data_IF_701772374436
#
_entry.id   IF_701772374436
#
_cell.length_a   1.000
_cell.length_b   1.000
_cell.length_c   1.000
_cell.angle_alpha   90.00
_cell.angle_beta   90.00
_cell.angle_gamma   90.00
#
_symmetry.space_group_name_H-M   'P 1'
#
loop_
_entity.id
_entity.type
_entity.pdbx_description
1 polymer ?
#
# COMPACT_ATOMS: atom_id res chain seq x y z
N UNK A 1 -0.38 -37.36 40.40
CA UNK A 1 -0.92 -36.88 41.75
C UNK A 1 -1.41 -35.44 41.61
N UNK A 2 -2.84 -35.18 41.35
CA UNK A 2 -3.94 -34.08 42.30
C UNK A 2 -4.03 -34.56 44.16
N UNK A 3 -4.59 -33.22 44.28
CA UNK A 3 -5.70 -32.37 44.52
C UNK A 3 -5.56 -30.84 45.05
N UNK A 4 -6.00 -29.76 44.37
CA UNK A 4 -7.50 -29.38 44.37
C UNK A 4 -7.63 -28.99 45.81
N UNK A 5 -7.84 -28.01 46.39
CA UNK A 5 -8.60 -27.24 47.55
C UNK A 5 -9.01 -25.73 46.88
N UNK A 6 -10.45 -25.92 46.09
CA UNK A 6 -11.57 -25.36 46.85
C UNK A 6 -11.67 -23.77 47.02
N UNK A 7 -12.59 -23.51 45.73
CA UNK A 7 -13.63 -23.42 45.51
C UNK A 7 -14.62 -23.00 46.61
N UNK A 8 -14.43 -22.20 47.72
CA UNK A 8 -15.17 -22.01 48.90
C UNK A 8 -14.62 -20.30 49.21
N UNK A 9 -14.95 -19.18 48.87
CA UNK A 9 -16.37 -18.59 49.51
C UNK A 9 -17.06 -17.75 48.44
N UNK A 10 -18.10 -18.13 47.54
CA UNK A 10 -19.13 -17.09 47.02
C UNK A 10 -19.99 -16.82 48.00
N UNK A 11 -19.79 -15.44 48.08
CA UNK A 11 -21.33 -14.51 48.91
C UNK A 11 -21.39 -13.92 50.34
N UNK A 12 -20.87 -12.65 49.95
CA UNK A 12 -21.50 -11.40 50.99
C UNK A 12 -20.54 -10.23 50.40
N UNK A 13 -21.88 -9.23 50.64
CA UNK A 13 -21.21 -8.17 50.30
C UNK A 13 -21.02 -7.37 48.91
N UNK A 14 -22.19 -7.45 48.27
CA UNK A 14 -23.14 -6.34 47.78
C UNK A 14 -23.67 -5.69 48.98
N UNK A 15 -23.54 -4.37 48.98
CA UNK A 15 -24.30 -3.62 50.18
C UNK A 15 -23.41 -2.46 50.97
N UNK A 16 -22.21 -1.49 50.13
CA UNK A 16 -21.86 -0.42 50.39
C UNK A 16 -21.21 0.27 49.05
N UNK A 17 -22.09 0.91 48.23
CA UNK A 17 -21.38 1.72 47.03
C UNK A 17 -20.78 2.68 47.57
N UNK A 18 -19.30 2.38 47.14
CA UNK A 18 -18.36 3.71 46.33
C UNK A 18 -17.60 2.42 45.85
N UNK A 19 -17.63 2.17 44.57
CA UNK A 19 -16.47 1.90 43.63
C UNK A 19 -15.28 2.98 43.50
N UNK A 20 -14.76 2.88 44.61
CA UNK A 20 -13.22 3.73 44.48
C UNK A 20 -12.14 3.53 43.28
N UNK A 21 -13.10 3.95 41.46
CA UNK A 21 -12.04 3.93 41.15
C UNK A 21 -11.00 5.15 41.37
N UNK A 22 -9.61 4.03 41.65
CA UNK A 22 -7.90 5.23 41.63
C UNK A 22 -8.21 5.50 40.31
N UNK A 23 -8.61 6.33 39.23
CA UNK A 23 -8.24 6.98 38.05
C UNK A 23 -8.25 8.24 38.40
N UNK A 24 -7.07 8.76 37.94
CA UNK A 24 -7.03 10.01 37.89
C UNK A 24 -8.15 10.64 37.12
N UNK A 25 -8.68 12.29 38.12
CA UNK A 25 -9.62 12.78 36.87
C UNK A 25 -8.68 13.52 36.05
N UNK A 26 -7.77 13.10 34.72
CA UNK A 26 -7.80 14.40 33.92
C UNK A 26 -8.70 15.44 33.41
N UNK A 27 -8.46 16.44 33.59
CA UNK A 27 -9.24 17.34 33.22
C UNK A 27 -9.45 17.31 31.52
N UNK A 28 -10.27 16.92 30.68
CA UNK A 28 -11.01 17.07 29.85
C UNK A 28 -10.29 18.19 28.90
N UNK A 29 -8.97 18.40 29.01
CA UNK A 29 -8.34 19.29 27.92
C UNK A 29 -8.48 19.10 26.67
N UNK A 30 -8.90 19.68 25.88
CA UNK A 30 -9.13 19.31 24.37
C UNK A 30 -8.32 18.14 23.95
N UNK A 31 -8.43 17.33 23.60
CA UNK A 31 -8.46 16.40 22.60
C UNK A 31 -8.77 16.42 21.51
N UNK A 32 -8.96 17.87 21.10
CA UNK A 32 -9.47 17.90 19.35
C UNK A 32 -8.48 17.69 18.41
N UNK A 33 -8.01 16.29 18.21
CA UNK A 33 -6.69 15.58 17.41
C UNK A 33 -7.55 14.50 16.35
N UNK A 34 -6.77 14.62 15.44
CA UNK A 34 -5.91 15.38 14.77
C UNK A 34 -6.52 15.68 13.12
N UNK A 35 -7.54 16.06 12.56
CA UNK A 35 -7.30 16.75 11.00
C UNK A 35 -6.50 18.22 11.71
N UNK A 36 -5.46 18.45 12.12
CA UNK A 36 -5.05 19.31 12.31
C UNK A 36 -4.69 19.81 10.22
N UNK A 37 -5.27 20.47 10.00
CA UNK A 37 -5.82 21.39 8.63
C UNK A 37 -4.30 21.14 8.14
N UNK A 38 -4.16 20.07 7.49
CA UNK A 38 -2.72 19.77 6.74
C UNK A 38 -2.31 21.23 6.61
N UNK A 39 -1.61 21.74 6.92
CA UNK A 39 -1.25 23.25 6.47
C UNK A 39 0.00 23.40 5.56
N UNK A 40 0.07 22.96 4.22
CA UNK A 40 0.74 23.06 3.30
C UNK A 40 0.78 24.18 2.69
N UNK A 41 0.92 25.44 3.51
CA UNK A 41 1.47 26.63 3.23
C UNK A 41 2.44 27.16 2.54
N UNK A 42 2.44 27.54 1.43
CA UNK A 42 2.82 27.75 0.10
C UNK A 42 4.32 27.19 0.10
N UNK A 43 5.27 26.65 0.45
CA UNK A 43 6.53 26.96 1.08
C UNK A 43 7.63 26.55 -0.10
N UNK A 44 6.86 26.95 -1.17
CA UNK A 44 7.82 26.58 -2.47
C UNK A 44 8.20 25.22 -3.15
N UNK A 45 7.57 24.14 -2.73
CA UNK A 45 7.71 22.81 -3.33
C UNK A 45 6.23 22.13 -4.08
N UNK A 46 5.89 23.32 -5.20
CA UNK A 46 4.98 23.08 -5.97
C UNK A 46 5.61 21.95 -6.91
N UNK A 47 6.08 21.25 -6.73
CA UNK A 47 6.39 20.36 -7.86
C UNK A 47 5.12 19.46 -7.52
N UNK A 48 4.55 18.50 -8.19
CA UNK A 48 3.75 17.54 -8.28
C UNK A 48 4.78 16.82 -8.47
N UNK A 49 3.75 15.40 -7.30
CA UNK A 49 4.63 14.01 -6.98
C UNK A 49 3.53 13.17 -7.39
N UNK A 50 4.01 11.77 -7.55
CA UNK A 50 3.43 10.67 -7.95
C UNK A 50 3.40 9.93 -6.20
N UNK A 51 2.33 9.71 -5.85
CA UNK A 51 1.53 8.65 -5.38
C UNK A 51 1.73 7.36 -4.85
N UNK A 52 2.13 6.63 -4.40
CA UNK A 52 1.75 5.11 -4.50
C UNK A 52 0.57 4.26 -4.94
N UNK A 53 -0.38 5.20 -4.50
CA UNK A 53 -1.70 5.04 -4.98
C UNK A 53 -1.90 5.23 -6.53
N UNK A 54 -0.88 5.97 -7.34
CA UNK A 54 -1.12 6.29 -8.60
C UNK A 54 -1.90 7.11 -8.91
N UNK A 55 -1.51 8.46 -8.13
CA UNK A 55 -2.16 9.86 -8.06
C UNK A 55 -1.76 10.76 -7.97
N UNK A 56 -1.84 11.66 -8.49
CA UNK A 56 -0.46 13.16 -8.56
C UNK A 56 -1.10 14.33 -7.52
N UNK A 57 -0.16 14.65 -6.31
CA UNK A 57 -0.32 15.29 -5.58
C UNK A 57 0.25 16.80 -5.99
N UNK A 58 -0.16 17.85 -5.52
CA UNK A 58 0.62 19.10 -6.05
C UNK A 58 1.61 19.39 -5.05
N UNK A 59 2.09 18.48 -4.62
CA UNK A 59 3.39 18.68 -3.43
C UNK A 59 3.25 17.42 -2.90
N UNK A 60 4.81 17.33 -2.28
CA UNK A 60 5.18 16.55 -1.52
C UNK A 60 4.23 16.61 -0.11
N UNK A 61 4.51 17.40 0.20
CA UNK A 61 3.49 18.06 1.54
C UNK A 61 2.03 17.79 1.29
N UNK A 62 1.30 17.82 0.37
CA UNK A 62 0.41 17.15 -0.21
C UNK A 62 -0.10 16.03 -0.60
N UNK A 63 0.83 14.72 -0.38
CA UNK A 63 1.16 13.51 -0.35
C UNK A 63 1.28 13.09 1.36
N UNK A 64 2.05 13.73 1.82
CA UNK A 64 2.08 13.56 3.45
C UNK A 64 0.98 13.40 4.14
N UNK A 65 0.24 15.01 3.41
CA UNK A 65 -1.51 15.13 4.35
C UNK A 65 -2.04 14.16 3.87
N UNK A 66 -2.12 13.45 3.22
CA UNK A 66 -3.09 12.40 2.75
C UNK A 66 -2.48 11.26 3.38
N UNK A 67 -1.16 11.39 3.86
CA UNK A 67 -0.91 9.84 4.00
C UNK A 67 -0.20 8.84 3.16
N UNK A 68 0.01 9.90 2.13
CA UNK A 68 0.58 8.83 0.78
C UNK A 68 2.06 9.22 0.76
N UNK A 69 2.88 7.98 0.76
CA UNK A 69 3.99 7.70 0.15
C UNK A 69 4.59 8.58 -0.93
N UNK A 70 5.42 8.75 -1.15
CA UNK A 70 5.82 9.21 -2.59
C UNK A 70 6.46 7.93 -3.56
N UNK A 71 6.01 8.11 -4.77
CA UNK A 71 6.63 6.96 -5.39
C UNK A 71 7.84 7.42 -6.26
N UNK A 72 7.60 8.59 -7.03
CA UNK A 72 8.83 9.45 -7.57
C UNK A 72 8.12 11.05 -7.40
N UNK A 73 8.92 11.97 -8.33
CA UNK A 73 8.82 13.43 -8.30
C UNK A 73 8.78 13.32 -9.40
N UNK A 74 7.44 14.37 -10.05
CA UNK A 74 6.62 14.84 -11.25
C UNK A 74 5.35 14.16 -10.99
N UNK A 75 4.10 14.83 -11.55
CA UNK A 75 2.63 14.29 -11.92
C UNK A 75 2.67 12.26 -12.45
N UNK A 76 2.15 11.96 -12.13
CA UNK A 76 2.15 10.75 -12.60
C UNK A 76 1.11 10.52 -14.14
N UNK A 77 2.19 9.93 -14.54
CA UNK A 77 1.54 9.42 -16.34
C UNK A 77 0.66 8.47 -15.34
N UNK A 78 -0.22 8.66 -16.71
CA UNK A 78 -1.57 7.69 -16.40
C UNK A 78 -1.10 6.50 -16.37
N UNK A 79 -1.86 5.91 -15.31
CA UNK A 79 -1.81 4.46 -15.16
C UNK A 79 -0.52 3.98 -14.21
N UNK A 80 -0.64 3.12 -13.30
CA UNK A 80 0.41 2.30 -12.91
C UNK A 80 0.20 1.34 -14.02
N UNK A 81 1.14 0.97 -14.74
CA UNK A 81 1.28 0.19 -15.47
C UNK A 81 1.71 0.68 -17.44
N UNK A 82 1.88 2.41 -17.47
CA UNK A 82 2.32 2.47 -18.58
C UNK A 82 3.47 4.03 -18.91
N UNK A 83 4.58 3.22 -18.47
CA UNK A 83 5.70 4.30 -19.35
C UNK A 83 5.49 4.57 -20.23
N UNK A 84 4.62 3.85 -21.09
CA UNK A 84 5.24 4.10 -23.04
C UNK A 84 3.38 4.46 -24.00
N UNK A 85 4.07 5.63 -23.83
CA UNK A 85 2.61 6.30 -25.14
C UNK A 85 3.58 6.56 -26.14
N UNK A 86 4.61 6.03 -26.72
CA UNK A 86 6.03 6.48 -27.42
C UNK A 86 5.71 5.12 -28.68
N UNK A 87 5.01 3.92 -27.94
CA UNK A 87 5.12 2.68 -28.78
C UNK A 87 4.05 2.71 -30.04
N UNK A 88 4.38 2.09 -31.12
CA UNK A 88 3.31 1.80 -32.50
C UNK A 88 3.38 0.22 -32.05
N UNK A 89 2.55 -0.43 -31.15
CA UNK A 89 1.92 -1.78 -31.20
C UNK A 89 1.31 -2.23 -31.84
N UNK A 90 0.61 -3.11 -32.70
CA UNK A 90 -0.64 -3.56 -33.10
C UNK A 90 -1.47 -3.60 -31.80
N UNK A 91 -2.97 -3.43 -32.17
CA UNK A 91 -3.52 -3.86 -30.81
C UNK A 91 -3.98 -5.62 -31.32
N UNK A 92 -3.68 -6.18 -31.68
CA UNK A 92 -3.92 -7.64 -31.92
C UNK A 92 -3.66 -8.05 -30.16
N UNK A 93 -4.49 -8.89 -29.72
CA UNK A 93 -4.69 -9.85 -28.67
C UNK A 93 -4.06 -10.56 -28.85
N UNK A 94 -2.72 -10.84 -27.61
CA UNK A 94 -2.08 -12.13 -27.68
C UNK A 94 -1.33 -11.95 -26.62
N UNK A 95 -2.01 -12.14 -25.38
CA UNK A 95 -1.41 -11.97 -24.26
C UNK A 95 -0.62 -12.50 -23.37
N UNK A 96 0.67 -11.71 -23.21
CA UNK A 96 1.80 -12.64 -22.59
C UNK A 96 1.92 -12.17 -21.34
N UNK A 97 2.52 -12.79 -20.35
CA UNK A 97 3.27 -12.93 -19.30
C UNK A 97 4.74 -12.37 -18.91
N UNK A 98 5.32 -10.88 -18.17
CA UNK A 98 6.26 -10.76 -18.34
C UNK A 98 6.69 -9.81 -17.10
N UNK A 99 7.75 -9.98 -16.85
CA UNK A 99 8.16 -9.13 -15.38
C UNK A 99 9.00 -7.97 -16.17
N UNK A 100 8.10 -7.03 -15.12
CA UNK A 100 8.92 -5.56 -15.39
C UNK A 100 9.65 -5.12 -14.81
N UNK A 101 10.77 -4.32 -14.50
CA UNK A 101 11.21 -3.35 -13.74
C UNK A 101 11.12 -2.15 -12.90
N UNK A 102 9.99 -2.80 -12.44
CA UNK A 102 9.58 -1.33 -10.97
C UNK A 102 10.72 -1.65 -9.76
N UNK A 103 11.69 -1.46 -9.70
CA UNK A 103 12.62 -1.31 -8.67
C UNK A 103 12.40 -0.86 -7.48
N UNK A 104 11.90 -1.31 -6.54
CA UNK A 104 13.00 -2.52 -6.38
C UNK A 104 11.98 -3.58 -5.81
N UNK A 105 11.07 -4.26 -6.60
CA UNK A 105 9.85 -4.66 -6.84
C UNK A 105 9.44 -5.43 -7.99
N UNK A 106 9.83 -6.80 -8.17
CA UNK A 106 9.79 -7.69 -9.36
C UNK A 106 8.26 -7.63 -9.46
N UNK A 107 7.63 -7.19 -10.21
CA UNK A 107 5.90 -7.15 -10.72
C UNK A 107 6.07 -8.28 -11.77
N UNK A 108 4.80 -9.21 -11.64
CA UNK A 108 4.37 -9.77 -12.87
C UNK A 108 3.09 -9.01 -13.68
N UNK A 109 3.07 -8.88 -15.07
CA UNK A 109 2.13 -8.05 -15.72
C UNK A 109 2.07 -8.64 -16.62
N UNK A 110 0.51 -9.24 -17.28
CA UNK A 110 0.37 -9.33 -18.12
C UNK A 110 -0.10 -8.39 -19.03
N UNK A 111 0.48 -8.31 -20.17
CA UNK A 111 0.90 -7.14 -21.68
C UNK A 111 -0.65 -7.92 -22.46
N UNK A 112 -1.39 -7.30 -23.13
CA UNK A 112 -2.19 -7.26 -24.11
C UNK A 112 -0.93 -8.43 -25.60
N UNK A 113 -0.16 -7.84 -25.40
CA UNK A 113 0.67 -8.53 -26.59
C UNK A 113 2.40 -7.92 -26.01
N UNK A 114 3.33 -8.94 -27.00
CA UNK A 114 4.44 -9.19 -26.70
C UNK A 114 5.40 -7.83 -27.18
N UNK A 115 5.06 -7.38 -28.38
CA UNK A 115 5.01 -5.84 -28.56
C UNK A 115 5.05 -5.08 -27.32
N UNK A 116 3.40 -5.13 -26.88
CA UNK A 116 3.51 -3.85 -25.74
C UNK A 116 4.47 -4.38 -24.16
N UNK A 117 4.83 -5.81 -24.21
CA UNK A 117 5.76 -5.94 -23.08
C UNK A 117 7.25 -5.66 -23.46
N UNK A 118 7.69 -5.66 -24.41
CA UNK A 118 8.90 -5.29 -24.81
C UNK A 118 9.09 -3.99 -24.94
N UNK A 119 7.85 -3.28 -25.04
CA UNK A 119 8.09 -1.83 -25.16
C UNK A 119 8.27 -1.26 -23.68
N UNK A 120 8.01 -1.75 -22.91
CA UNK A 120 7.85 -1.25 -21.89
C UNK A 120 9.36 -2.11 -21.09
N UNK A 121 10.00 -2.27 -22.19
CA UNK A 121 11.49 -3.25 -21.32
C UNK A 121 10.97 -4.37 -20.39
N UNK A 122 9.64 -5.08 -20.58
CA UNK A 122 9.63 -6.51 -19.69
C UNK A 122 10.37 -7.10 -20.42
N UNK A 123 10.65 -8.55 -19.60
CA UNK A 123 11.03 -9.76 -20.07
C UNK A 123 9.86 -10.51 -19.96
N UNK A 124 9.65 -11.09 -21.61
CA UNK A 124 8.58 -11.84 -21.48
C UNK A 124 9.14 -13.40 -20.35
N UNK A 125 7.90 -14.27 -20.15
CA UNK A 125 8.20 -15.10 -19.43
C UNK A 125 7.49 -16.11 -20.45
N UNK A 126 6.26 -15.69 -20.55
CA UNK A 126 5.55 -17.12 -21.49
C UNK A 126 4.31 -16.11 -22.21
N UNK A 127 4.03 -16.92 -23.03
CA UNK A 127 2.91 -16.39 -24.07
C UNK A 127 1.23 -16.60 -23.49
N UNK A 128 1.02 -16.51 -22.38
CA UNK A 128 -0.91 -16.16 -21.79
C UNK A 128 -0.58 -15.43 -20.57
N UNK A 129 -1.72 -14.82 -19.87
CA UNK A 129 -1.69 -14.30 -18.86
C UNK A 129 -0.90 -14.42 -18.03
N UNK A 130 -0.54 -13.72 -16.70
CA UNK A 130 0.01 -14.20 -15.38
C UNK A 130 -0.99 -15.06 -14.98
N UNK A 131 -0.60 -15.96 -14.53
CA UNK A 131 -2.07 -16.98 -13.35
C UNK A 131 -1.19 -17.22 -12.24
N UNK A 132 0.11 -16.80 -11.81
CA UNK A 132 0.46 -17.39 -10.54
C UNK A 132 1.06 -16.26 -9.83
N UNK A 133 0.44 -16.28 -8.14
CA UNK A 133 0.96 -15.54 -7.35
C UNK A 133 2.41 -15.65 -7.00
N UNK A 134 2.85 -14.32 -6.83
CA UNK A 134 4.24 -14.35 -6.94
C UNK A 134 5.26 -14.85 -5.53
N UNK A 135 4.84 -15.81 -5.22
CA UNK A 135 5.33 -16.95 -4.31
C UNK A 135 5.64 -18.14 -5.05
N UNK A 136 5.22 -18.30 -6.17
CA UNK A 136 5.50 -19.56 -6.82
C UNK A 136 5.96 -19.42 -8.31
N UNK A 137 6.58 -17.97 -8.80
CA UNK A 137 7.65 -17.82 -9.28
C UNK A 137 9.00 -17.74 -9.52
N UNK A 138 9.44 -17.64 -8.07
CA UNK A 138 10.59 -17.98 -7.47
C UNK A 138 11.56 -19.14 -7.26
N UNK A 139 10.14 -20.30 -7.78
CA UNK A 139 10.90 -21.26 -8.38
C UNK A 139 10.98 -21.80 -9.79
N UNK A 140 10.49 -21.08 -10.31
CA UNK A 140 10.89 -21.39 -12.26
C UNK A 140 12.22 -21.53 -12.30
N UNK A 141 13.04 -22.51 -12.73
CA UNK A 141 14.58 -21.96 -13.68
C UNK A 141 14.40 -21.01 -14.21
N UNK A 142 15.51 -19.70 -13.65
CA UNK A 142 15.88 -19.37 -14.51
C UNK A 142 16.45 -19.59 -15.74
N UNK A 143 16.47 -20.11 -16.60
CA UNK A 143 17.43 -20.66 -17.77
C UNK A 143 18.11 -19.46 -18.67
N UNK A 144 19.38 -19.99 -18.48
CA UNK A 144 19.76 -19.11 -18.61
C UNK A 144 20.16 -18.83 -20.30
#
# INVERSE_FOLDING_TARGET
MKPSEAVLLKRALLLLGVVAVCGRPEPLSLVTDPVAACQCLDHGEDTPVCGVDGKTYASACSARCARIAVAYTGACTEAPGLRFSSCKCPQDIAEVCAVGDIDPIIHYITYSNSCMAKCDDAVVLYDSACTVPYQQVRQLPVTA
#
